data_IF_746450751108
#
_entry.id   IF_746450751108
#
_cell.length_a   1.000
_cell.length_b   1.000
_cell.length_c   1.000
_cell.angle_alpha   90.00
_cell.angle_beta   90.00
_cell.angle_gamma   90.00
#
_symmetry.space_group_name_H-M   'P 1'
#
loop_
_entity.id
_entity.type
_entity.pdbx_description
1 polymer ?
#
# COMPACT_ATOMS: atom_id res chain seq x y z
N UNK A 1 54.52 -48.09 -13.43
CA UNK A 1 53.35 -48.82 -12.54
C UNK A 1 52.02 -48.11 -12.73
N UNK A 2 50.66 -48.16 -12.82
CA UNK A 2 49.99 -47.67 -13.01
C UNK A 2 49.30 -47.69 -11.87
N UNK A 3 48.88 -47.14 -10.95
CA UNK A 3 48.10 -46.75 -9.92
C UNK A 3 46.47 -46.55 -10.67
N UNK A 4 45.50 -47.22 -10.39
CA UNK A 4 43.99 -47.30 -10.55
C UNK A 4 43.70 -46.05 -9.62
N UNK A 5 43.09 -45.12 -10.12
CA UNK A 5 41.83 -44.56 -8.86
C UNK A 5 40.81 -44.99 -9.50
N UNK A 6 39.47 -45.33 -9.39
CA UNK A 6 38.32 -45.85 -9.06
C UNK A 6 37.41 -44.42 -8.60
N UNK A 7 36.94 -44.13 -9.60
CA UNK A 7 36.10 -42.85 -9.91
C UNK A 7 34.33 -43.97 -9.01
N UNK A 8 34.05 -43.02 -8.11
CA UNK A 8 32.90 -43.11 -7.38
C UNK A 8 32.10 -41.77 -7.10
N UNK A 9 30.78 -41.69 -7.96
CA UNK A 9 29.95 -40.47 -8.05
C UNK A 9 29.34 -40.76 -7.05
N UNK A 10 28.79 -39.78 -6.18
CA UNK A 10 28.05 -39.81 -5.51
C UNK A 10 26.34 -39.18 -6.00
N UNK A 11 25.25 -40.47 -5.71
CA UNK A 11 24.48 -40.97 -5.45
C UNK A 11 23.43 -39.46 -5.69
N UNK A 12 22.51 -38.80 -6.70
CA UNK A 12 21.71 -38.27 -7.00
C UNK A 12 20.12 -38.75 -6.57
N UNK A 13 19.99 -38.36 -5.28
CA UNK A 13 18.71 -39.13 -4.63
C UNK A 13 18.03 -37.89 -3.66
N UNK A 14 18.25 -36.97 -3.28
CA UNK A 14 17.49 -35.61 -2.87
C UNK A 14 16.65 -34.42 -3.45
N UNK A 15 16.60 -34.51 -4.81
CA UNK A 15 15.88 -33.41 -5.95
C UNK A 15 14.10 -33.64 -6.18
N UNK A 16 13.56 -34.52 -5.75
CA UNK A 16 12.48 -35.15 -6.04
C UNK A 16 11.07 -35.15 -4.69
N UNK A 17 11.69 -34.23 -3.28
CA UNK A 17 10.76 -34.41 -2.51
C UNK A 17 10.11 -32.71 -2.71
N UNK A 18 10.45 -31.36 -3.17
CA UNK A 18 9.93 -30.00 -2.62
C UNK A 18 8.96 -29.56 -3.94
N UNK A 19 8.47 -30.72 -5.10
CA UNK A 19 8.01 -30.06 -6.18
C UNK A 19 6.42 -30.53 -6.19
N UNK A 20 6.27 -31.49 -5.00
CA UNK A 20 4.78 -31.67 -4.63
C UNK A 20 3.82 -30.66 -3.53
N UNK A 21 4.02 -29.63 -3.55
CA UNK A 21 3.54 -29.10 -2.27
C UNK A 21 2.79 -27.46 -2.45
N UNK A 22 2.80 -27.31 -4.18
CA UNK A 22 2.24 -25.92 -4.76
C UNK A 22 1.09 -26.15 -5.57
N UNK A 23 0.32 -27.78 -4.93
CA UNK A 23 -0.77 -28.18 -6.04
C UNK A 23 -2.00 -28.04 -4.73
N UNK A 24 -2.04 -26.78 -3.94
CA UNK A 24 -3.81 -26.81 -3.12
C UNK A 24 -3.89 -25.15 -3.07
N UNK A 25 -3.37 -24.45 -4.18
CA UNK A 25 -4.61 -23.43 -3.62
C UNK A 25 -5.25 -23.45 -4.68
N UNK A 26 -6.68 -22.91 -3.45
CA UNK A 26 -8.04 -23.17 -4.05
C UNK A 26 -8.37 -22.15 -5.85
N UNK A 27 -8.76 -22.95 -6.23
CA UNK A 27 -9.33 -22.20 -7.60
C UNK A 27 -9.97 -21.03 -7.79
N UNK A 28 -9.42 -20.09 -8.42
CA UNK A 28 -10.25 -19.04 -8.36
C UNK A 28 -12.38 -18.92 -8.17
N UNK A 29 -12.67 -20.18 -8.53
CA UNK A 29 -14.09 -20.32 -8.47
C UNK A 29 -14.30 -20.93 -6.56
N UNK A 30 -13.66 -21.49 -6.37
CA UNK A 30 -13.41 -21.88 -4.99
C UNK A 30 -13.09 -20.65 -3.83
N UNK A 31 -12.56 -19.88 -4.32
CA UNK A 31 -12.27 -18.89 -3.71
C UNK A 31 -13.26 -17.46 -3.47
N UNK A 32 -14.36 -17.57 -4.93
CA UNK A 32 -15.21 -16.37 -5.02
C UNK A 32 -16.36 -16.79 -4.37
N UNK A 33 -16.74 -18.91 -4.14
CA UNK A 33 -17.83 -19.51 -3.40
C UNK A 33 -17.63 -19.33 -2.02
N UNK A 34 -16.25 -18.98 -1.67
CA UNK A 34 -16.24 -18.92 0.09
C UNK A 34 -16.38 -17.76 -0.02
N UNK A 35 -16.06 -16.30 -0.73
CA UNK A 35 -16.27 -15.09 -0.48
C UNK A 35 -17.95 -14.84 -0.64
N UNK A 36 -18.87 -15.50 -1.16
CA UNK A 36 -20.32 -15.65 -1.36
C UNK A 36 -20.66 -15.98 0.13
N UNK A 37 -20.27 -16.88 0.48
CA UNK A 37 -20.64 -17.54 1.71
C UNK A 37 -20.52 -16.76 2.98
N UNK A 38 -19.08 -15.64 2.82
CA UNK A 38 -18.37 -15.10 4.61
C UNK A 38 -19.87 -13.44 3.92
N UNK A 39 -19.87 -13.34 3.01
CA UNK A 39 -20.99 -12.42 2.97
C UNK A 39 -22.28 -12.63 2.95
N UNK A 40 -23.03 -13.68 3.15
CA UNK A 40 -24.18 -14.35 2.86
C UNK A 40 -24.28 -14.41 4.69
N UNK A 41 -23.15 -15.39 5.52
CA UNK A 41 -23.07 -15.33 6.80
C UNK A 41 -23.11 -13.97 7.45
N UNK A 42 -22.08 -13.41 7.03
CA UNK A 42 -22.16 -11.50 7.33
C UNK A 42 -23.27 -11.03 7.50
N UNK A 43 -24.14 -11.13 6.27
CA UNK A 43 -25.50 -10.58 6.02
C UNK A 43 -26.81 -10.97 7.66
N UNK A 44 -26.70 -12.21 7.13
CA UNK A 44 -27.34 -13.28 8.40
C UNK A 44 -26.79 -13.04 10.00
N UNK A 45 -25.40 -12.79 10.28
CA UNK A 45 -25.68 -12.28 11.66
C UNK A 45 -25.47 -10.98 11.87
N UNK A 46 -26.12 -9.99 11.18
CA UNK A 46 -26.31 -8.81 10.98
C UNK A 46 -27.40 -8.49 12.07
N UNK A 47 -27.05 -7.88 13.21
CA UNK A 47 -28.27 -7.72 14.81
C UNK A 47 -29.21 -6.93 13.63
N UNK A 48 -30.76 -7.73 13.59
CA UNK A 48 -31.81 -7.46 13.59
C UNK A 48 -32.44 -5.98 14.53
N UNK A 49 -31.82 -5.39 15.26
CA UNK A 49 -31.69 -4.28 16.26
C UNK A 49 -31.56 -2.86 15.63
N UNK A 50 -32.82 -3.34 14.54
CA UNK A 50 -33.63 -1.78 13.76
C UNK A 50 -34.60 -2.13 13.40
N UNK A 51 -35.66 -2.55 13.76
CA UNK A 51 -36.66 -2.60 13.18
C UNK A 51 -37.23 -1.42 13.67
N UNK A 52 -36.97 -0.62 12.46
CA UNK A 52 -37.99 0.46 11.29
C UNK A 52 -38.01 -0.52 10.13
N UNK A 53 -39.36 -0.30 9.81
CA UNK A 53 -39.72 -1.21 8.82
C UNK A 53 -39.73 -0.84 7.36
N UNK A 54 -38.74 -0.16 6.92
CA UNK A 54 -38.25 0.57 5.95
C UNK A 54 -36.74 0.05 4.81
N UNK A 55 -35.97 -0.15 5.51
CA UNK A 55 -34.37 0.13 5.35
C UNK A 55 -34.12 -1.02 4.69
N UNK A 56 -34.81 -2.38 5.44
CA UNK A 56 -33.90 -3.74 5.01
C UNK A 56 -34.34 -4.25 3.81
N UNK A 57 -34.90 -4.01 3.04
CA UNK A 57 -35.02 -4.48 1.13
C UNK A 57 -34.46 -3.46 0.75
N UNK A 58 -34.31 -2.45 1.11
CA UNK A 58 -33.22 -1.33 0.08
C UNK A 58 -31.58 -1.85 0.36
N UNK A 59 -31.29 -2.40 0.81
CA UNK A 59 -29.51 -3.18 1.31
C UNK A 59 -29.84 -4.17 0.27
N UNK A 60 -30.98 -4.63 0.56
CA UNK A 60 -31.03 -6.50 -0.34
C UNK A 60 -30.91 -6.02 -1.95
N UNK A 61 -31.82 -5.19 -2.27
CA UNK A 61 -31.80 -4.71 -3.43
C UNK A 61 -30.88 -3.55 -3.86
N UNK A 62 -30.22 -2.81 -2.96
CA UNK A 62 -28.82 -2.04 -3.23
C UNK A 62 -27.75 -3.32 -3.87
N UNK A 63 -27.69 -4.40 -3.37
CA UNK A 63 -26.48 -5.77 -3.25
C UNK A 63 -26.69 -6.66 -4.38
N UNK A 64 -28.20 -6.82 -4.37
CA UNK A 64 -28.43 -7.02 -6.16
C UNK A 64 -28.43 -5.93 -7.25
N UNK A 65 -28.52 -5.09 -7.27
CA UNK A 65 -28.33 -4.07 -8.24
C UNK A 65 -26.97 -3.70 -8.60
N UNK A 66 -26.18 -3.90 -7.29
CA UNK A 66 -24.69 -3.95 -7.36
C UNK A 66 -24.46 -5.06 -8.22
N UNK A 67 -24.85 -6.64 -7.96
CA UNK A 67 -24.39 -7.59 -8.71
C UNK A 67 -24.79 -7.40 -9.98
N UNK A 68 -25.88 -7.10 -10.54
CA UNK A 68 -26.15 -7.46 -12.18
C UNK A 68 -26.02 -5.85 -12.34
N UNK A 69 -25.37 -5.32 -12.48
CA UNK A 69 -24.28 -4.07 -12.69
C UNK A 69 -22.97 -4.28 -13.70
N UNK A 70 -22.86 -4.06 -14.74
CA UNK A 70 -21.58 -4.58 -15.20
C UNK A 70 -20.60 -3.74 -14.71
N UNK A 71 -19.45 -4.29 -14.75
CA UNK A 71 -18.15 -3.26 -13.92
C UNK A 71 -17.96 -2.07 -14.30
N UNK A 72 -18.57 -1.72 -16.07
CA UNK A 72 -18.18 -0.54 -16.94
C UNK A 72 -19.55 0.41 -16.48
N UNK A 73 -20.52 -0.42 -15.66
CA UNK A 73 -21.53 0.88 -15.35
C UNK A 73 -21.72 0.79 -13.16
N UNK A 74 -21.05 -0.03 -12.56
CA UNK A 74 -20.72 -0.21 -11.62
C UNK A 74 -19.28 1.06 -11.57
N UNK A 75 -18.07 1.26 -12.01
CA UNK A 75 -17.53 2.08 -12.25
C UNK A 75 -18.23 2.88 -13.55
N UNK A 76 -18.87 3.68 -13.19
CA UNK A 76 -19.28 4.78 -14.61
C UNK A 76 -18.37 5.00 -15.50
N UNK A 77 -18.53 5.16 -16.73
CA UNK A 77 -18.00 5.60 -17.99
C UNK A 77 -17.72 6.94 -18.02
N UNK A 78 -17.13 7.69 -16.72
CA UNK A 78 -16.10 8.49 -16.69
C UNK A 78 -15.11 8.30 -15.61
N UNK A 79 -14.67 7.05 -15.96
CA UNK A 79 -13.38 6.71 -15.44
C UNK A 79 -12.44 7.64 -16.51
N UNK A 80 -12.41 9.24 -16.11
CA UNK A 80 -11.19 10.06 -16.68
C UNK A 80 -9.86 9.72 -16.24
N UNK A 81 -9.73 8.65 -17.33
CA UNK A 81 -8.13 9.29 -17.77
C UNK A 81 -8.34 9.98 -18.52
N UNK A 82 -7.67 11.08 -18.72
CA UNK A 82 -7.41 12.70 -19.25
C UNK A 82 -6.69 11.22 -21.12
N UNK A 83 -7.77 11.95 -21.79
CA UNK A 83 -7.76 11.52 -23.25
C UNK A 83 -6.55 12.77 -23.24
N UNK A 84 -5.34 12.58 -24.19
CA UNK A 84 -4.33 13.52 -24.72
C UNK A 84 -5.02 15.04 -25.16
N UNK A 85 -5.90 14.75 -25.84
CA UNK A 85 -6.96 15.86 -26.43
C UNK A 85 -7.57 17.25 -25.34
N UNK A 86 -7.79 16.47 -23.85
CA UNK A 86 -7.63 17.61 -22.92
C UNK A 86 -7.22 18.78 -22.68
N UNK A 87 -6.03 18.51 -22.95
CA UNK A 87 -4.64 18.89 -22.31
C UNK A 87 -4.16 19.96 -23.21
N UNK A 88 -4.23 21.29 -22.96
CA UNK A 88 -4.10 22.58 -23.54
C UNK A 88 -2.40 22.08 -24.07
N UNK A 89 -2.50 22.43 -25.75
CA UNK A 89 -0.84 22.38 -26.05
C UNK A 89 0.29 23.24 -25.37
N UNK A 90 -0.22 24.07 -25.17
CA UNK A 90 0.40 24.79 -24.19
C UNK A 90 1.19 24.38 -22.77
N UNK A 91 0.24 23.59 -22.51
CA UNK A 91 0.48 22.58 -21.08
C UNK A 91 1.11 21.49 -21.39
N UNK A 92 1.33 20.60 -22.52
CA UNK A 92 1.49 19.78 -22.98
C UNK A 92 3.59 19.74 -23.05
N UNK A 93 4.37 18.76 -21.79
CA UNK A 93 5.66 18.11 -21.85
C UNK A 93 6.06 17.77 -23.12
N UNK A 94 7.54 18.43 -23.60
CA UNK A 94 7.67 18.12 -24.70
C UNK A 94 8.19 16.31 -24.74
N UNK A 95 8.10 15.18 -26.11
CA UNK A 95 8.65 14.40 -26.21
C UNK A 95 9.68 14.02 -25.72
N UNK A 96 9.78 13.26 -24.57
CA UNK A 96 11.00 12.45 -23.58
C UNK A 96 11.13 13.80 -22.52
N UNK A 97 10.76 14.41 -22.52
CA UNK A 97 10.89 15.32 -21.06
C UNK A 97 9.64 15.13 -20.24
N UNK A 98 8.48 13.98 -20.68
CA UNK A 98 7.80 13.79 -19.51
C UNK A 98 8.10 12.92 -18.20
N UNK A 99 7.61 13.54 -17.21
CA UNK A 99 7.98 13.27 -15.69
C UNK A 99 7.30 11.87 -15.51
N UNK A 100 8.54 10.85 -14.74
CA UNK A 100 7.78 10.20 -14.05
C UNK A 100 7.52 10.08 -12.77
N UNK A 101 5.90 9.46 -12.15
CA UNK A 101 6.27 9.36 -10.59
C UNK A 101 5.97 7.93 -10.22
N UNK A 102 6.52 7.71 -9.05
CA UNK A 102 6.84 6.45 -8.81
C UNK A 102 6.02 5.89 -7.39
N UNK A 103 5.06 5.19 -6.97
CA UNK A 103 4.70 4.37 -5.61
C UNK A 103 4.78 3.51 -5.29
N UNK A 104 5.40 3.31 -3.67
CA UNK A 104 5.59 2.08 -3.36
C UNK A 104 4.57 1.32 -3.43
N UNK A 105 3.51 0.95 -3.83
CA UNK A 105 2.29 0.41 -3.91
C UNK A 105 2.47 -0.74 -5.16
N UNK A 106 1.38 -1.87 -5.19
CA UNK A 106 1.36 -2.41 -6.93
C UNK A 106 0.36 -1.69 -7.70
N UNK A 107 -0.65 -0.85 -7.09
CA UNK A 107 -1.29 0.25 -7.51
C UNK A 107 -1.79 1.08 -6.66
N UNK A 108 -1.40 2.47 -7.23
CA UNK A 108 -1.94 3.66 -6.73
C UNK A 108 -2.39 4.84 -7.44
N UNK A 109 -3.60 5.65 -6.69
CA UNK A 109 -4.28 5.82 -7.29
C UNK A 109 -4.78 7.31 -6.35
N UNK A 110 -4.75 8.75 -7.31
CA UNK A 110 -4.51 10.34 -6.58
C UNK A 110 -6.14 10.16 -7.28
N UNK A 111 -6.54 10.80 -6.50
CA UNK A 111 -7.74 11.79 -7.11
C UNK A 111 -7.70 13.08 -6.64
N UNK A 112 -8.79 13.54 -5.68
CA UNK A 112 -8.53 15.12 -5.15
C UNK A 112 -7.16 15.20 -4.04
N UNK A 113 -6.85 16.40 -3.48
CA UNK A 113 -6.36 16.59 -2.39
C UNK A 113 -6.60 16.98 -1.48
N UNK A 114 -6.65 17.30 0.10
CA UNK A 114 -6.79 18.45 1.03
C UNK A 114 -5.82 19.08 1.74
N UNK A 115 -6.15 20.71 0.60
CA UNK A 115 -4.62 21.11 1.56
C UNK A 115 -5.39 22.35 2.57
N UNK A 116 -4.78 22.38 3.64
CA UNK A 116 -5.73 23.19 5.11
C UNK A 116 -7.02 22.81 5.33
N UNK A 117 -7.45 21.66 4.77
CA UNK A 117 -8.95 21.27 4.95
C UNK A 117 -9.32 21.71 4.22
N UNK A 118 -9.13 22.23 3.16
CA UNK A 118 -9.74 22.86 1.86
C UNK A 118 -9.35 21.81 0.51
N UNK A 119 -10.71 21.20 -0.35
CA UNK A 119 -10.38 19.93 -1.40
C UNK A 119 -9.47 20.59 -2.75
N UNK A 120 -8.70 20.27 -2.68
CA UNK A 120 -8.05 21.37 -4.12
C UNK A 120 -8.50 19.71 -5.15
N UNK A 121 -8.88 20.19 -5.91
CA UNK A 121 -8.70 19.17 -7.14
C UNK A 121 -8.03 18.83 -8.15
N UNK A 122 -7.96 18.09 -8.99
CA UNK A 122 -6.89 17.47 -9.66
C UNK A 122 -7.00 19.10 -11.16
N UNK A 123 -5.97 19.35 -11.83
CA UNK A 123 -5.91 20.39 -12.87
C UNK A 123 -7.11 19.75 -14.14
N UNK A 124 -7.13 18.83 -13.98
CA UNK A 124 -8.18 18.33 -15.20
C UNK A 124 -9.28 17.34 -14.56
N UNK A 125 -9.87 17.41 -13.26
CA UNK A 125 -11.09 16.96 -12.32
C UNK A 125 -11.07 14.91 -13.14
N UNK A 126 -9.75 14.80 -13.24
CA UNK A 126 -9.69 13.57 -13.64
C UNK A 126 -8.86 12.70 -12.27
N UNK A 127 -9.00 11.64 -12.61
CA UNK A 127 -8.11 10.43 -11.53
C UNK A 127 -6.56 9.87 -12.61
N UNK A 128 -5.87 10.26 -11.14
CA UNK A 128 -4.08 10.03 -11.77
C UNK A 128 -3.95 8.38 -11.07
N UNK A 129 -3.95 7.70 -12.19
CA UNK A 129 -3.63 6.15 -11.65
C UNK A 129 -2.12 6.21 -12.01
N UNK A 130 -1.38 5.26 -11.47
CA UNK A 130 -0.40 4.65 -10.90
C UNK A 130 -0.32 3.28 -11.36
N UNK A 131 0.20 3.08 -12.64
CA UNK A 131 0.23 1.50 -12.84
C UNK A 131 1.43 0.42 -12.14
N UNK A 132 1.03 -0.68 -11.91
CA UNK A 132 2.52 -1.43 -11.69
C UNK A 132 3.01 -1.58 -12.39
N UNK A 133 4.07 -1.58 -12.36
CA UNK A 133 5.51 -1.51 -12.86
C UNK A 133 6.42 -2.80 -12.94
N UNK A 134 6.57 -3.04 -11.40
CA UNK A 134 7.71 -4.47 -11.26
C UNK A 134 7.85 -4.73 -9.69
N UNK A 135 7.69 -6.02 -9.10
CA UNK A 135 8.21 -5.98 -7.83
C UNK A 135 9.83 -6.40 -7.94
N UNK A 136 10.18 -5.90 -7.10
CA UNK A 136 11.69 -6.33 -7.05
C UNK A 136 12.50 -6.87 -5.68
N UNK A 137 13.49 -7.90 -5.81
CA UNK A 137 13.96 -8.50 -4.37
C UNK A 137 14.80 -7.78 -3.80
N UNK A 138 14.66 -7.22 -2.37
CA UNK A 138 15.72 -6.45 -1.32
C UNK A 138 16.01 -6.97 -0.61
N UNK A 139 17.70 -7.11 -0.40
CA UNK A 139 18.39 -8.31 0.48
C UNK A 139 18.74 -9.44 0.15
N UNK A 140 19.02 -10.69 0.98
CA UNK A 140 19.94 -11.64 0.39
C UNK A 140 19.96 -12.58 1.65
N UNK A 141 19.68 -13.74 1.19
CA UNK A 141 19.99 -15.15 2.10
C UNK A 141 17.98 -14.96 2.66
N UNK A 142 17.81 -15.55 4.07
CA UNK A 142 17.12 -15.50 5.12
C UNK A 142 15.81 -13.90 4.85
N UNK A 143 16.65 -12.82 4.78
CA UNK A 143 15.81 -11.56 4.86
C UNK A 143 15.71 -10.99 3.31
N UNK A 144 15.20 -11.49 2.11
CA UNK A 144 14.45 -11.12 1.38
C UNK A 144 13.65 -10.80 1.14
N UNK A 145 13.14 -9.08 1.13
CA UNK A 145 12.28 -8.49 0.84
C UNK A 145 12.07 -8.14 -0.32
N UNK A 146 10.45 -8.23 -0.55
CA UNK A 146 9.65 -8.09 -1.92
C UNK A 146 8.82 -6.75 -1.72
N UNK A 147 9.45 -5.53 -2.50
CA UNK A 147 9.37 -4.55 -2.97
C UNK A 147 8.57 -4.49 -4.34
N UNK A 148 7.00 -4.22 -4.41
CA UNK A 148 6.55 -3.46 -5.57
C UNK A 148 6.41 -1.99 -5.56
N UNK A 149 6.46 -1.53 -6.82
CA UNK A 149 6.50 -0.23 -7.02
C UNK A 149 5.42 -0.09 -8.74
N UNK A 150 4.60 0.90 -8.21
CA UNK A 150 3.89 1.87 -9.65
C UNK A 150 4.56 2.84 -10.10
N UNK A 151 4.01 2.59 -11.29
CA UNK A 151 4.12 4.63 -12.20
C UNK A 151 3.49 5.08 -13.11
N UNK A 152 3.35 6.16 -12.55
CA UNK A 152 2.59 6.65 -13.55
C UNK A 152 3.36 8.25 -14.32
N UNK A 153 3.53 8.00 -15.70
CA UNK A 153 4.09 9.17 -16.72
C UNK A 153 2.85 10.21 -16.98
N UNK A 154 3.42 11.31 -16.52
CA UNK A 154 2.98 12.93 -16.54
C UNK A 154 3.02 13.47 -18.05
N UNK A 155 2.25 13.69 -18.63
CA UNK A 155 2.80 14.84 -20.00
C UNK A 155 1.98 16.08 -19.50
N UNK A 156 1.60 16.73 -18.75
CA UNK A 156 0.81 18.10 -18.33
C UNK A 156 1.68 18.58 -17.38
N UNK A 157 2.38 19.74 -17.55
CA UNK A 157 3.28 20.63 -16.79
C UNK A 157 2.31 20.92 -15.71
N UNK A 158 0.72 21.24 -15.61
CA UNK A 158 0.16 21.87 -14.57
C UNK A 158 -0.38 20.34 -13.54
N UNK A 159 0.16 19.18 -14.61
CA UNK A 159 -0.50 18.20 -13.17
C UNK A 159 0.98 17.67 -12.98
N UNK A 160 1.83 17.47 -13.56
CA UNK A 160 3.62 17.53 -12.79
C UNK A 160 3.79 18.43 -11.38
N UNK A 161 3.15 19.59 -11.39
CA UNK A 161 3.35 20.91 -10.46
C UNK A 161 2.17 20.69 -9.71
N UNK A 162 1.30 20.38 -10.05
CA UNK A 162 0.05 19.66 -8.98
C UNK A 162 0.49 18.44 -8.15
N UNK A 163 1.15 17.77 -8.53
CA UNK A 163 1.37 16.25 -7.93
C UNK A 163 2.83 16.54 -6.84
N UNK A 164 3.49 17.61 -7.63
CA UNK A 164 4.56 18.26 -6.35
C UNK A 164 4.05 18.54 -5.21
N UNK A 165 3.13 18.97 -5.64
CA UNK A 165 2.90 20.01 -4.62
C UNK A 165 1.24 19.57 -3.72
N UNK A 166 1.37 18.16 -3.95
CA UNK A 166 0.44 17.27 -3.48
C UNK A 166 1.09 16.47 -2.08
N UNK A 167 -0.30 16.72 -1.28
CA UNK A 167 0.31 16.39 0.44
C UNK A 167 0.64 14.86 0.82
N UNK A 168 0.81 14.26 0.00
CA UNK A 168 1.10 12.64 -0.17
C UNK A 168 2.39 12.97 -1.30
N UNK A 169 2.98 13.41 -1.68
CA UNK A 169 4.25 13.82 -2.39
C UNK A 169 5.32 13.90 -1.47
N UNK A 170 6.25 12.38 -1.92
CA UNK A 170 7.83 12.63 -0.73
C UNK A 170 7.43 11.60 -0.05
N UNK A 171 6.37 11.00 0.33
CA UNK A 171 5.37 10.11 1.06
C UNK A 171 5.07 8.98 0.59
N UNK A 172 4.11 8.72 -0.13
CA UNK A 172 3.19 7.80 -0.90
C UNK A 172 3.95 7.76 -2.31
N UNK A 173 4.13 8.66 -2.71
CA UNK A 173 4.84 8.79 -4.42
C UNK A 173 6.24 9.40 -4.36
N UNK A 174 6.83 9.72 -5.21
CA UNK A 174 8.14 10.35 -5.36
C UNK A 174 8.40 10.31 -7.45
N UNK A 175 9.20 11.55 -7.51
CA UNK A 175 9.46 11.93 -8.61
C UNK A 175 10.72 11.05 -9.61
N UNK A 176 11.67 10.72 -8.27
CA UNK A 176 12.48 9.23 -8.85
C UNK A 176 12.20 8.10 -8.25
N UNK A 177 12.50 7.41 -9.72
CA UNK A 177 12.27 5.44 -8.71
C UNK A 177 13.23 5.06 -7.68
N UNK A 178 14.30 5.42 -7.78
CA UNK A 178 15.61 5.35 -6.57
C UNK A 178 14.54 5.66 -5.35
N UNK A 179 14.57 6.88 -5.16
CA UNK A 179 13.85 7.80 -3.77
C UNK A 179 12.36 6.59 -3.29
N UNK A 180 12.22 6.13 -4.54
CA UNK A 180 10.57 5.15 -3.77
C UNK A 180 11.24 3.54 -3.47
N UNK A 181 12.20 3.14 -4.25
CA UNK A 181 12.54 2.14 -3.89
C UNK A 181 13.68 1.99 -2.86
N UNK A 182 14.12 3.01 -2.02
CA UNK A 182 14.75 2.99 -1.43
C UNK A 182 13.79 3.36 0.13
N UNK A 183 12.93 3.96 0.44
CA UNK A 183 12.00 4.08 1.22
C UNK A 183 11.66 2.62 2.15
N UNK A 184 11.30 2.86 3.25
CA UNK A 184 10.63 1.83 4.13
C UNK A 184 9.28 1.64 4.06
N UNK A 185 8.87 0.93 3.19
CA UNK A 185 7.29 0.87 3.04
C UNK A 185 6.45 0.91 4.18
N UNK A 186 6.84 -0.12 5.27
CA UNK A 186 6.20 0.00 6.65
C UNK A 186 5.86 1.09 7.22
N UNK A 187 7.20 2.16 7.45
CA UNK A 187 7.25 3.70 7.91
C UNK A 187 6.59 4.50 7.14
N UNK A 188 6.28 4.63 5.36
CA UNK A 188 5.73 5.23 4.69
C UNK A 188 4.01 4.72 4.80
N UNK A 189 3.54 3.42 5.14
CA UNK A 189 1.87 3.41 5.22
C UNK A 189 2.00 3.98 6.55
N UNK A 190 2.77 4.13 7.34
CA UNK A 190 2.53 4.79 8.80
C UNK A 190 2.46 6.45 8.86
N UNK A 191 3.70 6.46 8.01
CA UNK A 191 3.32 8.58 7.80
C UNK A 191 2.36 8.75 7.35
N UNK A 192 1.67 7.77 6.07
CA UNK A 192 0.40 8.44 5.58
C UNK A 192 -0.84 8.16 6.18
N UNK A 193 -0.69 6.90 7.22
CA UNK A 193 -1.82 6.80 8.49
C UNK A 193 -2.17 8.33 8.92
N UNK A 194 -1.10 8.74 9.29
CA UNK A 194 -0.92 9.83 10.81
C UNK A 194 -0.92 11.07 9.63
N UNK A 195 -0.53 10.94 8.57
CA UNK A 195 -1.01 12.50 7.55
C UNK A 195 -2.48 12.58 7.18
N UNK A 196 -2.84 11.65 7.39
CA UNK A 196 -4.08 11.12 6.43
C UNK A 196 -5.19 11.98 7.76
N UNK A 197 -4.50 11.51 9.21
CA UNK A 197 -5.41 12.03 10.16
C UNK A 197 -5.70 13.21 11.08
N UNK A 198 -4.30 14.03 10.77
CA UNK A 198 -3.50 15.38 10.97
C UNK A 198 -4.59 16.09 9.52
N UNK A 199 -4.58 15.72 8.30
CA UNK A 199 -5.29 16.81 7.50
C UNK A 199 -6.72 17.75 7.88
N UNK A 200 -6.99 16.96 9.13
CA UNK A 200 -8.79 16.99 9.89
C UNK A 200 -8.16 17.58 10.63
N UNK A 201 -6.92 18.06 11.07
CA UNK A 201 -6.49 19.05 12.49
C UNK A 201 -6.54 20.46 12.09
N UNK A 202 -7.10 21.65 12.54
CA UNK A 202 -6.74 22.85 12.87
C UNK A 202 -5.64 23.03 12.96
N UNK A 203 -4.85 24.01 12.62
CA UNK A 203 -3.91 24.35 12.81
C UNK A 203 -3.40 24.58 14.65
N UNK A 204 -4.34 25.23 15.41
CA UNK A 204 -4.45 25.49 16.59
C UNK A 204 -3.98 24.07 16.86
N UNK A 205 -5.00 23.35 17.08
CA UNK A 205 -4.39 22.02 17.63
C UNK A 205 -3.24 20.96 16.79
N UNK A 206 -3.03 21.86 15.83
CA UNK A 206 -1.59 21.04 15.21
C UNK A 206 -0.47 21.60 16.08
N UNK A 207 -0.75 23.01 16.02
CA UNK A 207 0.50 23.53 16.73
C UNK A 207 0.95 23.05 18.40
N UNK A 208 -0.24 22.81 19.05
CA UNK A 208 -0.48 22.24 20.52
C UNK A 208 0.01 20.69 20.70
N UNK A 209 -0.25 19.79 19.33
CA UNK A 209 0.49 18.62 19.87
C UNK A 209 2.04 18.34 19.13
N UNK A 210 2.20 19.76 18.34
CA UNK A 210 3.87 19.91 17.81
C UNK A 210 4.60 19.88 19.31
N UNK A 211 3.74 21.06 20.24
CA UNK A 211 4.62 20.98 21.48
C UNK A 211 4.67 20.10 22.25
N UNK A 212 3.50 19.54 22.31
CA UNK A 212 2.97 18.16 23.57
C UNK A 212 4.34 17.25 22.94
N UNK A 213 4.74 17.09 21.69
CA UNK A 213 5.35 16.35 21.63
C UNK A 213 6.77 16.64 21.17
N UNK A 214 7.02 17.91 21.72
CA UNK A 214 8.47 18.52 21.33
C UNK A 214 9.11 18.63 19.59
N UNK A 215 8.35 19.13 19.15
CA UNK A 215 8.54 19.62 17.66
C UNK A 215 8.80 20.75 17.07
N UNK A 216 9.53 21.34 17.12
CA UNK A 216 9.10 22.75 16.70
C UNK A 216 8.57 23.38 15.63
N UNK A 217 7.56 24.47 16.23
CA UNK A 217 6.56 25.09 15.33
C UNK A 217 7.35 26.08 14.02
N UNK A 218 7.07 24.94 13.21
CA UNK A 218 7.50 25.94 11.83
C UNK A 218 6.42 26.89 11.56
N UNK A 219 6.99 27.87 10.46
CA UNK A 219 5.84 28.86 9.78
C UNK A 219 4.73 28.53 8.91
N UNK A 220 5.56 26.93 8.18
CA UNK A 220 4.81 26.05 7.10
C UNK A 220 3.79 25.01 7.93
N UNK A 221 2.47 25.26 7.74
CA UNK A 221 1.84 24.39 8.87
C UNK A 221 1.86 22.69 8.10
N UNK A 222 2.10 22.72 6.64
CA UNK A 222 2.50 21.13 5.75
C UNK A 222 3.60 20.82 6.44
N UNK A 223 4.79 21.62 6.30
CA UNK A 223 5.85 21.27 7.24
C UNK A 223 6.02 20.79 8.35
N UNK A 224 4.97 21.51 8.99
CA UNK A 224 4.54 20.77 10.56
C UNK A 224 3.66 19.66 11.03
N UNK A 225 2.84 19.39 10.03
CA UNK A 225 2.01 17.95 9.56
C UNK A 225 3.38 16.53 9.04
N UNK A 226 3.98 17.52 8.51
CA UNK A 226 5.13 15.86 7.98
C UNK A 226 6.40 15.64 9.30
N UNK A 227 6.81 16.75 10.00
CA UNK A 227 7.27 16.38 10.97
C UNK A 227 6.95 15.85 11.84
N UNK A 228 5.29 16.16 12.64
CA UNK A 228 4.86 15.56 13.15
C UNK A 228 4.40 13.95 12.91
N UNK A 229 3.50 13.61 11.80
CA UNK A 229 3.66 12.74 11.26
C UNK A 229 4.52 11.66 11.05
N UNK A 230 5.92 12.48 11.35
CA UNK A 230 7.67 11.42 10.56
C UNK A 230 7.65 10.51 12.43
N UNK A 231 7.43 11.61 13.05
CA UNK A 231 7.88 11.33 14.79
C UNK A 231 6.44 10.40 15.15
N UNK A 232 5.95 10.35 14.61
CA UNK A 232 4.57 9.67 15.10
C UNK A 232 4.69 7.80 14.40
N UNK A 233 4.99 8.02 12.90
CA UNK A 233 6.09 6.42 12.30
C UNK A 233 7.13 6.19 12.52
N UNK A 234 7.35 7.03 13.52
CA UNK A 234 9.09 6.37 14.01
C UNK A 234 8.86 5.69 15.24
N UNK A 235 7.94 6.56 16.09
CA UNK A 235 7.40 6.05 17.66
C UNK A 235 6.76 4.89 17.24
N UNK A 236 5.64 4.59 16.20
CA UNK A 236 5.20 3.55 15.91
C UNK A 236 6.03 2.32 15.84
N UNK A 237 7.38 2.25 14.56
CA UNK A 237 8.16 1.70 14.25
C UNK A 237 8.77 1.02 15.54
N UNK A 238 9.60 1.68 16.13
CA UNK A 238 10.33 1.41 17.78
C UNK A 238 9.55 0.25 18.24
N UNK A 239 7.99 0.94 18.57
CA UNK A 239 6.89 0.02 19.28
C UNK A 239 6.69 -1.30 18.79
N UNK A 240 6.54 -0.96 17.47
CA UNK A 240 6.39 -2.72 16.45
C UNK A 240 7.75 -3.57 16.86
N UNK A 241 8.94 -2.79 16.21
CA UNK A 241 10.27 -3.23 17.23
C UNK A 241 10.80 -4.10 18.28
N UNK A 242 10.11 -3.52 19.41
CA UNK A 242 10.31 -4.19 20.78
C UNK A 242 9.26 -5.05 20.72
N UNK A 243 7.96 -4.76 20.26
CA UNK A 243 7.17 -5.90 20.57
C UNK A 243 7.47 -7.15 20.10
N UNK A 244 7.96 -7.10 18.79
CA UNK A 244 8.64 -8.06 18.28
C UNK A 244 9.58 -8.57 18.73
N UNK A 245 10.49 -7.96 19.41
CA UNK A 245 11.51 -8.76 20.00
C UNK A 245 10.91 -9.04 21.33
N UNK A 246 9.93 -8.51 22.30
CA UNK A 246 9.68 -9.32 23.54
C UNK A 246 8.98 -10.24 22.87
N UNK A 247 8.20 -10.90 21.65
CA UNK A 247 7.75 -12.01 21.67
C UNK A 247 8.53 -13.00 21.29
N UNK A 248 10.22 -12.75 20.30
CA UNK A 248 10.70 -13.59 19.99
C UNK A 248 11.87 -13.82 21.29
N UNK A 249 11.60 -13.06 21.82
CA UNK A 249 12.59 -13.62 24.18
C UNK A 249 11.18 -14.42 24.39
N UNK A 250 10.17 -14.24 24.60
CA UNK A 250 9.54 -15.47 25.25
C UNK A 250 9.24 -16.55 24.76
N UNK A 251 9.26 -16.63 22.78
CA UNK A 251 9.30 -18.03 22.12
C UNK A 251 10.41 -18.74 22.80
N UNK A 252 11.93 -18.25 22.49
CA UNK A 252 13.39 -18.62 22.85
C UNK A 252 13.32 -19.15 23.91
N UNK A 253 12.42 -18.78 25.39
CA UNK A 253 12.64 -18.69 26.79
C UNK A 253 11.23 -19.93 26.40
N UNK A 254 10.54 -20.43 26.03
CA UNK A 254 10.00 -21.44 26.18
C UNK A 254 10.37 -22.98 25.43
N UNK A 255 10.97 -22.68 24.20
CA UNK A 255 11.71 -23.46 23.53
C UNK A 255 12.96 -24.26 24.21
N UNK A 256 13.68 -23.28 25.20
CA UNK A 256 14.23 -23.35 26.11
C UNK A 256 13.82 -24.45 27.28
N UNK A 257 12.66 -24.25 27.78
CA UNK A 257 11.91 -24.99 28.89
C UNK A 257 11.61 -26.72 28.19
N UNK A 258 10.73 -25.95 27.06
CA UNK A 258 10.79 -27.33 26.22
C UNK A 258 11.37 -28.19 25.39
N UNK A 259 12.90 -28.15 26.12
CA UNK A 259 13.90 -28.90 25.89
C UNK A 259 14.55 -29.08 24.23
N UNK A 260 13.71 -27.95 23.35
CA UNK A 260 14.03 -28.03 21.78
C UNK A 260 15.47 -27.33 21.87
N UNK A 261 16.49 -28.17 21.66
CA UNK A 261 17.67 -27.72 20.87
C UNK A 261 17.91 -27.25 19.59
N UNK A 262 17.94 -26.37 19.18
CA UNK A 262 17.96 -25.87 17.66
C UNK A 262 19.07 -26.80 17.18
N UNK A 263 19.01 -27.47 15.53
CA UNK A 263 19.76 -28.57 15.30
C UNK A 263 21.15 -27.79 14.85
N UNK A 264 22.23 -27.95 15.19
CA UNK A 264 23.13 -27.35 15.17
C UNK A 264 24.31 -27.21 13.47
#
# INVERSE_FOLDING_TARGET
MSVRTDDQEPDGNEKKKEENEIQNLPSLEELQAYIDDLVKKKLDDMPKQAASSEGSSDIKELVAGLKEKSDSEKYGAQSGYVDVTDIDKDDFLEPGKEENFYAHKTGYVVVDDKRNGLPVQTPFKNVIVFKYQATRKLGTGKDVQLFSYANYVCKSRKEAQWLRDHSMYGTMFFSRADTALNVDGRKAIKLAKFMTNMANLDQYALFNMAKQHGVEPGTDVQELRARLANKFAEKAMDEEKAASSAVLMETRKAEELMGFSPPN
#
